data_IF_405039395797
#
_entry.id   IF_405039395797
#
_cell.length_a   1.000
_cell.length_b   1.000
_cell.length_c   1.000
_cell.angle_alpha   90.00
_cell.angle_beta   90.00
_cell.angle_gamma   90.00
#
_symmetry.space_group_name_H-M   'P 1'
#
loop_
_entity.id
_entity.type
_entity.pdbx_description
1 polymer ?
#
# COMPACT_ATOMS: atom_id res chain seq x y z
N UNK A 1 -37.93 -23.58 15.49
CA UNK A 1 -38.14 -22.32 15.48
C UNK A 1 -36.80 -21.98 14.77
N UNK A 2 -36.97 -21.80 12.87
CA UNK A 2 -35.89 -21.98 12.33
C UNK A 2 -36.10 -19.84 11.72
N UNK A 3 -35.35 -19.56 12.37
CA UNK A 3 -34.83 -17.89 11.89
C UNK A 3 -34.50 -17.29 10.56
N UNK A 4 -35.53 -16.60 10.02
CA UNK A 4 -34.97 -16.87 8.34
C UNK A 4 -34.26 -15.39 8.55
N UNK A 5 -32.84 -15.58 8.17
CA UNK A 5 -32.09 -14.57 7.94
C UNK A 5 -32.50 -13.79 6.47
N UNK A 6 -33.23 -12.94 6.43
CA UNK A 6 -33.50 -11.72 5.59
C UNK A 6 -32.31 -11.44 4.73
N UNK A 7 -31.63 -12.17 3.88
CA UNK A 7 -30.77 -11.17 3.04
C UNK A 7 -31.39 -10.22 2.06
N UNK A 8 -30.92 -8.87 2.67
CA UNK A 8 -31.47 -7.90 1.82
C UNK A 8 -30.74 -7.83 0.41
N UNK A 9 -31.38 -7.71 -0.55
CA UNK A 9 -30.77 -8.51 -2.06
C UNK A 9 -30.50 -6.92 -2.47
N UNK A 10 -30.88 -5.65 -2.07
CA UNK A 10 -30.49 -4.30 -1.94
C UNK A 10 -29.61 -4.05 -1.68
N UNK A 11 -29.10 -4.41 -0.44
CA UNK A 11 -27.64 -4.47 0.09
C UNK A 11 -26.46 -4.80 -0.83
N UNK A 12 -26.50 -6.23 -0.97
CA UNK A 12 -25.79 -7.06 -1.94
C UNK A 12 -25.80 -6.42 -2.91
N UNK A 13 -26.67 -5.83 -4.16
CA UNK A 13 -26.11 -5.19 -5.13
C UNK A 13 -25.15 -3.59 -5.25
N UNK A 14 -25.60 -2.76 -3.89
CA UNK A 14 -25.12 -1.86 -3.82
C UNK A 14 -23.25 -1.90 -3.51
N UNK A 15 -23.24 -2.82 -2.22
CA UNK A 15 -21.86 -2.96 -2.14
C UNK A 15 -21.09 -3.93 -3.37
N UNK A 16 -21.80 -4.38 -4.57
CA UNK A 16 -20.83 -5.31 -5.67
C UNK A 16 -20.32 -3.99 -6.57
N UNK A 17 -21.47 -2.97 -6.47
CA UNK A 17 -21.66 -1.60 -7.65
C UNK A 17 -20.10 -0.80 -6.79
N UNK A 18 -20.62 -0.63 -5.61
CA UNK A 18 -19.48 -0.16 -4.88
C UNK A 18 -17.63 -0.81 -4.88
N UNK A 19 -17.82 -1.85 -4.98
CA UNK A 19 -16.71 -2.76 -5.23
C UNK A 19 -16.35 -2.36 -6.84
N UNK A 20 -16.52 -2.52 -7.77
CA UNK A 20 -16.24 -2.51 -9.37
C UNK A 20 -15.67 -0.88 -9.62
N UNK A 21 -16.57 0.08 -8.97
CA UNK A 21 -16.13 1.47 -8.96
C UNK A 21 -14.51 1.13 -7.99
N UNK A 22 -14.55 0.87 -6.91
CA UNK A 22 -13.08 1.30 -6.33
C UNK A 22 -12.30 0.55 -6.88
N UNK A 23 -12.45 -0.79 -7.27
CA UNK A 23 -11.18 -1.54 -7.97
C UNK A 23 -10.84 -0.85 -9.06
N UNK A 24 -11.97 -0.36 -10.19
CA UNK A 24 -11.37 0.52 -11.25
C UNK A 24 -10.97 1.85 -10.97
N UNK A 25 -11.14 2.39 -10.17
CA UNK A 25 -10.70 3.39 -9.54
C UNK A 25 -8.88 3.06 -9.24
N UNK A 26 -8.50 2.22 -8.66
CA UNK A 26 -7.19 1.73 -8.01
C UNK A 26 -6.20 1.50 -9.09
N UNK A 27 -6.64 0.65 -10.14
CA UNK A 27 -6.64 0.29 -11.52
C UNK A 27 -5.84 1.33 -12.26
N UNK A 28 -6.82 2.42 -12.64
CA UNK A 28 -6.64 3.66 -13.30
C UNK A 28 -5.99 4.70 -12.59
N UNK A 29 -5.77 4.95 -11.60
CA UNK A 29 -5.66 5.56 -10.54
C UNK A 29 -7.02 7.03 -10.73
N UNK A 30 -8.03 6.85 -10.30
CA UNK A 30 -9.29 7.97 -10.39
C UNK A 30 -10.01 7.60 -9.14
N UNK A 31 -10.59 8.98 -9.11
CA UNK A 31 -11.41 9.37 -7.92
C UNK A 31 -12.83 8.34 -8.16
N UNK A 32 -13.16 8.09 -6.65
CA UNK A 32 -14.31 6.70 -6.93
C UNK A 32 -15.45 8.06 -6.91
N UNK A 33 -16.59 6.97 -8.05
CA UNK A 33 -17.33 7.85 -8.16
C UNK A 33 -18.90 7.54 -7.67
N UNK A 34 -18.85 6.60 -6.66
CA UNK A 34 -19.81 6.12 -6.16
C UNK A 34 -19.08 6.68 -4.37
N UNK A 35 -19.46 7.43 -3.44
CA UNK A 35 -19.33 7.97 -2.16
C UNK A 35 -19.20 6.90 -1.08
N UNK A 36 -18.19 6.77 -0.37
CA UNK A 36 -18.63 5.53 0.71
C UNK A 36 -19.53 4.82 1.23
N UNK A 37 -20.48 3.89 1.27
CA UNK A 37 -21.57 3.69 2.04
C UNK A 37 -21.28 3.66 3.33
N UNK A 38 -22.58 4.45 4.34
CA UNK A 38 -22.34 4.96 5.72
C UNK A 38 -22.49 3.51 6.45
N UNK A 39 -23.09 2.49 6.08
CA UNK A 39 -22.58 1.23 6.76
C UNK A 39 -21.29 0.77 7.40
N UNK A 40 -20.00 1.17 5.97
CA UNK A 40 -18.65 0.89 5.77
C UNK A 40 -17.66 1.77 6.84
N UNK A 41 -18.27 3.32 6.74
CA UNK A 41 -17.59 4.25 7.45
C UNK A 41 -17.89 4.45 8.92
N UNK A 42 -19.03 4.15 9.35
CA UNK A 42 -19.88 3.61 10.73
C UNK A 42 -19.06 2.27 11.39
N UNK A 43 -18.36 1.25 10.32
CA UNK A 43 -17.70 0.37 11.00
C UNK A 43 -16.02 0.51 11.58
N UNK A 44 -15.95 1.85 11.29
CA UNK A 44 -14.61 2.13 11.83
C UNK A 44 -14.49 2.64 12.76
N UNK A 45 -15.78 2.85 13.44
CA UNK A 45 -15.41 4.03 14.57
C UNK A 45 -14.93 2.92 16.35
N UNK A 46 -15.16 1.56 15.96
CA UNK A 46 -14.02 0.67 16.49
C UNK A 46 -12.74 0.56 16.15
N UNK A 47 -11.67 1.39 17.08
CA UNK A 47 -10.65 1.58 16.89
C UNK A 47 -10.16 0.12 17.43
N UNK A 48 -9.31 -0.37 16.81
CA UNK A 48 -8.24 -1.74 17.51
C UNK A 48 -7.31 -1.03 18.22
N UNK A 49 -7.01 -1.17 19.80
CA UNK A 49 -5.76 -0.73 20.17
C UNK A 49 -4.39 -1.22 19.81
N UNK A 50 -4.62 -2.10 18.48
CA UNK A 50 -2.88 -2.37 18.05
C UNK A 50 -2.24 -1.23 17.62
N UNK A 51 -0.86 -1.69 18.14
CA UNK A 51 -0.06 -0.89 17.68
C UNK A 51 0.36 -0.78 16.19
N UNK A 52 -0.25 0.40 15.48
CA UNK A 52 0.06 0.43 14.17
C UNK A 52 0.62 1.31 14.03
N UNK A 53 1.92 0.87 12.27
CA UNK A 53 2.08 2.66 12.23
C UNK A 53 2.99 3.42 12.81
N UNK A 54 4.00 3.22 13.85
CA UNK A 54 4.24 3.28 14.99
C UNK A 54 4.71 5.17 15.09
N UNK A 55 4.04 5.57 16.79
CA UNK A 55 4.08 6.87 17.27
C UNK A 55 5.30 7.25 17.14
N UNK A 56 5.88 6.87 16.48
CA UNK A 56 7.41 7.61 16.25
C UNK A 56 7.41 7.93 14.79
N UNK A 57 6.78 7.09 13.61
CA UNK A 57 6.68 8.23 12.77
C UNK A 57 5.45 8.84 12.27
N UNK A 58 4.37 9.27 13.18
CA UNK A 58 3.73 9.93 13.73
C UNK A 58 4.69 11.47 14.09
N UNK A 59 5.54 11.15 15.01
CA UNK A 59 5.96 12.41 15.32
C UNK A 59 6.68 12.96 14.30
N UNK A 60 7.80 12.10 13.84
CA UNK A 60 8.57 12.62 12.60
C UNK A 60 7.65 13.25 11.26
N UNK A 61 6.69 12.23 11.17
CA UNK A 61 6.20 13.41 9.91
C UNK A 61 5.01 14.95 10.32
N UNK A 62 4.56 14.34 11.69
CA UNK A 62 3.93 15.67 12.29
C UNK A 62 4.81 16.96 12.34
N UNK A 63 6.16 17.04 12.81
CA UNK A 63 7.32 17.54 13.04
C UNK A 63 8.24 18.11 11.55
N UNK A 64 7.93 17.29 10.72
CA UNK A 64 9.22 17.58 9.48
C UNK A 64 8.29 17.59 8.11
N UNK A 65 7.05 17.26 8.24
CA UNK A 65 6.95 16.58 7.10
C UNK A 65 4.91 17.14 7.22
N UNK A 66 4.69 18.38 7.57
CA UNK A 66 3.66 18.47 7.84
C UNK A 66 2.36 18.41 6.88
N UNK A 67 3.06 18.57 5.21
CA UNK A 67 2.07 18.07 4.22
C UNK A 67 1.58 17.59 3.65
N UNK A 68 1.79 15.99 4.61
CA UNK A 68 1.54 14.74 4.92
C UNK A 68 1.04 14.51 5.80
N UNK A 69 0.24 15.02 6.54
CA UNK A 69 -0.06 14.28 7.73
C UNK A 69 -1.55 14.03 7.01
N UNK A 70 -2.51 14.04 6.54
CA UNK A 70 -3.32 14.14 5.76
C UNK A 70 -3.33 11.97 5.60
N UNK A 71 -1.96 11.63 5.03
CA UNK A 71 -1.60 10.32 4.64
C UNK A 71 -1.70 9.22 6.13
N UNK A 72 -1.82 9.74 7.16
CA UNK A 72 -1.43 9.04 8.62
C UNK A 72 -2.55 8.12 9.02
N UNK A 73 -4.14 8.81 8.42
CA UNK A 73 -5.07 8.00 8.32
C UNK A 73 -5.28 7.09 7.35
N UNK A 74 -4.65 7.16 6.56
CA UNK A 74 -4.57 6.12 5.04
C UNK A 74 -3.95 5.45 5.38
N UNK A 75 -2.90 5.31 6.09
CA UNK A 75 -1.45 4.64 6.48
C UNK A 75 -2.12 3.38 7.39
N UNK A 76 -2.59 4.30 8.14
CA UNK A 76 -3.36 3.11 9.75
C UNK A 76 -4.26 2.10 9.08
N UNK A 77 -5.21 2.66 8.07
CA UNK A 77 -6.32 1.84 7.93
C UNK A 77 -5.62 0.78 6.70
N UNK A 78 -4.60 1.14 6.28
CA UNK A 78 -3.72 -0.34 5.61
C UNK A 78 -2.88 -1.11 6.41
N UNK A 79 -2.59 -0.54 7.55
CA UNK A 79 -1.84 -1.62 8.39
C UNK A 79 -3.17 -2.17 9.33
N UNK A 80 -4.17 -1.79 9.68
CA UNK A 80 -5.22 -2.58 9.49
C UNK A 80 -5.87 -3.88 8.85
N UNK A 81 -5.72 -2.92 7.55
CA UNK A 81 -6.06 -4.20 6.48
C UNK A 81 -5.14 -5.03 6.18
N UNK A 82 -4.02 -5.21 6.79
CA UNK A 82 -2.77 -6.28 6.39
C UNK A 82 -3.10 -7.16 7.69
N UNK A 83 -3.49 -6.34 9.30
CA UNK A 83 -3.43 -6.90 10.21
C UNK A 83 -4.89 -8.29 9.81
N UNK A 84 -5.80 -7.67 9.38
CA UNK A 84 -6.75 -8.83 8.98
C UNK A 84 -6.67 -9.18 7.84
N UNK A 85 -5.69 -9.30 7.02
CA UNK A 85 -5.43 -9.96 5.89
C UNK A 85 -4.77 -10.84 6.16
N UNK A 86 -3.68 -11.66 7.46
CA UNK A 86 -2.82 -11.94 7.91
C UNK A 86 -3.44 -13.22 8.81
N UNK A 87 -4.74 -12.72 9.15
CA UNK A 87 -5.91 -14.05 9.54
C UNK A 87 -5.73 -15.34 8.77
N UNK A 88 -5.74 -17.11 10.12
CA UNK A 88 -5.53 -17.49 8.85
C UNK A 88 -6.89 -17.80 8.02
N UNK A 89 -7.38 -18.67 7.07
CA UNK A 89 -9.02 -18.64 6.59
C UNK A 89 -8.51 -20.04 6.41
N UNK A 90 -9.91 -20.76 7.04
CA UNK A 90 -10.21 -21.85 7.08
C UNK A 90 -11.05 -21.96 5.82
N UNK A 91 -10.89 -23.67 5.02
CA UNK A 91 -11.49 -23.59 4.03
C UNK A 91 -13.11 -23.21 3.49
N UNK A 92 -13.74 -22.70 4.38
CA UNK A 92 -14.85 -22.40 4.35
C UNK A 92 -15.12 -21.03 4.62
N UNK A 93 -13.81 -20.25 4.95
CA UNK A 93 -13.54 -18.64 5.00
C UNK A 93 -13.02 -18.25 3.74
N UNK A 94 -12.95 -18.63 2.78
CA UNK A 94 -11.98 -18.49 1.41
C UNK A 94 -13.53 -17.84 0.75
N UNK A 95 -14.50 -18.79 0.55
CA UNK A 95 -15.53 -18.25 -0.08
C UNK A 95 -16.49 -16.55 0.64
N UNK A 96 -16.18 -16.98 2.34
CA UNK A 96 -16.98 -15.76 2.93
C UNK A 96 -16.05 -15.00 3.54
N UNK A 97 -14.36 -15.23 3.00
CA UNK A 97 -13.32 -14.24 3.62
C UNK A 97 -13.06 -13.43 2.80
N UNK A 98 -13.50 -12.88 1.67
CA UNK A 98 -13.58 -11.41 0.60
C UNK A 98 -15.41 -10.93 1.27
N UNK A 99 -15.57 -11.48 1.99
CA UNK A 99 -16.73 -10.50 2.45
C UNK A 99 -16.48 -9.74 4.44
N UNK A 100 -15.65 -10.68 4.85
CA UNK A 100 -15.41 -10.12 6.32
C UNK A 100 -14.24 -9.07 6.01
N UNK A 101 -13.22 -8.68 5.09
CA UNK A 101 -12.09 -7.48 5.18
C UNK A 101 -13.15 -6.54 3.84
N UNK A 102 -13.90 -6.59 3.20
CA UNK A 102 -14.30 -6.05 2.19
C UNK A 102 -14.34 -4.32 2.92
N UNK A 103 -15.40 -4.55 4.14
CA UNK A 103 -15.27 -3.19 4.80
C UNK A 103 -14.09 -2.22 4.35
N UNK A 104 -12.76 -2.90 5.17
CA UNK A 104 -11.99 -2.49 5.40
C UNK A 104 -11.20 -2.12 4.36
N UNK A 105 -10.98 -2.78 3.57
CA UNK A 105 -10.92 -2.59 1.84
C UNK A 105 -11.22 -1.63 1.28
N UNK A 106 -12.91 -1.47 1.15
CA UNK A 106 -13.29 -0.42 0.67
C UNK A 106 -13.26 1.14 1.59
N UNK A 107 -12.89 1.16 2.70
CA UNK A 107 -12.36 2.32 3.22
C UNK A 107 -10.97 2.61 2.65
N UNK A 108 -9.81 1.71 3.25
CA UNK A 108 -8.49 2.30 3.13
C UNK A 108 -8.47 2.34 1.78
N UNK A 109 -8.46 2.32 0.85
CA UNK A 109 -8.93 2.15 -0.98
C UNK A 109 -9.68 3.54 -1.02
N UNK A 110 -10.85 4.24 -0.57
CA UNK A 110 -11.63 4.65 -0.54
C UNK A 110 -10.85 6.70 -0.24
N UNK A 111 -10.41 6.35 0.99
CA UNK A 111 -8.92 6.98 2.07
C UNK A 111 -7.71 7.44 0.80
N UNK A 112 -7.39 6.31 0.17
CA UNK A 112 -6.14 6.74 -0.66
C UNK A 112 -6.69 7.40 -1.87
N UNK A 113 -7.88 6.89 -2.27
CA UNK A 113 -8.36 7.39 -3.71
C UNK A 113 -8.55 9.08 -3.30
N UNK A 114 -8.80 9.43 -2.65
CA UNK A 114 -9.37 11.01 -2.42
C UNK A 114 -8.12 11.78 -2.35
N UNK A 115 -7.47 11.32 -1.76
CA UNK A 115 -6.57 12.32 -1.95
C UNK A 115 -5.83 12.89 -3.29
N UNK A 116 -5.63 14.24 -3.09
CA UNK A 116 -4.90 15.05 -3.91
C UNK A 116 -3.88 14.89 -4.62
N UNK A 117 -3.56 14.31 -6.15
CA UNK A 117 -2.66 14.11 -6.91
C UNK A 117 -1.83 14.83 -7.23
N UNK A 118 -0.66 14.51 -7.60
CA UNK A 118 0.70 15.74 -7.74
C UNK A 118 0.08 16.18 -8.62
N UNK A 119 -0.51 15.78 -9.85
CA UNK A 119 -0.59 16.51 -10.80
C UNK A 119 -2.04 17.70 -10.31
N UNK A 120 -2.70 17.42 -9.44
CA UNK A 120 -3.31 18.78 -8.87
C UNK A 120 -2.76 19.47 -8.40
N UNK A 121 -1.90 19.59 -8.07
CA UNK A 121 -1.00 20.30 -7.60
C UNK A 121 -0.11 20.89 -8.51
N UNK A 122 0.50 20.65 -9.65
CA UNK A 122 1.24 21.64 -10.64
C UNK A 122 0.63 22.76 -11.35
N UNK A 123 -0.59 23.05 -11.50
CA UNK A 123 -1.45 24.54 -11.87
C UNK A 123 -1.19 25.24 -10.46
N UNK A 124 -0.37 25.09 -9.41
CA UNK A 124 -0.35 26.14 -8.18
C UNK A 124 1.04 26.29 -7.98
N UNK A 125 1.89 26.07 -9.17
CA UNK A 125 3.46 26.42 -8.90
C UNK A 125 3.51 27.18 -7.84
N UNK A 126 4.33 26.74 -6.58
CA UNK A 126 5.23 27.29 -5.79
C UNK A 126 6.38 27.64 -6.44
N UNK A 127 7.46 28.62 -5.91
CA UNK A 127 8.47 28.75 -7.08
C UNK A 127 9.47 28.41 -6.89
N UNK A 128 10.66 27.50 -7.56
CA UNK A 128 11.36 26.19 -7.58
C UNK A 128 12.32 26.59 -6.40
N UNK A 129 12.42 27.11 -5.29
CA UNK A 129 13.21 27.22 -4.15
C UNK A 129 12.68 26.61 -3.05
N UNK A 130 11.30 26.49 -3.00
CA UNK A 130 10.73 25.71 -1.80
C UNK A 130 10.14 24.44 -1.92
N UNK A 131 10.64 23.68 -3.11
CA UNK A 131 10.48 21.83 -3.35
C UNK A 131 11.62 20.82 -2.51
N UNK A 132 11.02 21.01 -1.33
CA UNK A 132 11.59 20.44 -0.30
C UNK A 132 11.02 18.65 0.05
N UNK A 133 10.65 18.28 -1.31
CA UNK A 133 10.08 16.73 -1.29
C UNK A 133 9.04 16.46 -0.98
N UNK A 134 8.18 17.05 -0.09
CA UNK A 134 6.71 16.51 0.61
C UNK A 134 6.03 16.35 -0.24
N UNK A 135 5.88 17.16 -1.59
CA UNK A 135 4.98 16.55 -2.13
C UNK A 135 5.19 14.95 -3.34
N UNK A 136 6.23 14.69 -3.85
CA UNK A 136 6.93 13.35 -3.90
C UNK A 136 7.11 12.57 -3.15
N UNK A 137 7.24 12.85 -2.19
CA UNK A 137 6.86 11.69 -0.24
C UNK A 137 5.38 11.46 -0.73
N UNK A 138 4.39 12.20 -0.60
CA UNK A 138 2.86 12.34 -0.69
C UNK A 138 2.50 11.31 -1.26
N UNK A 139 3.64 11.77 -2.94
CA UNK A 139 2.99 11.13 -4.26
C UNK A 139 3.30 9.57 -4.09
N UNK A 140 4.58 9.09 -3.59
CA UNK A 140 5.04 8.24 -3.55
C UNK A 140 4.50 7.32 -2.55
N UNK A 141 4.57 7.65 -1.62
CA UNK A 141 3.38 7.00 -0.51
C UNK A 141 1.77 6.24 -1.09
N UNK A 142 1.56 7.64 -1.37
CA UNK A 142 -0.20 7.37 -2.31
C UNK A 142 -0.05 5.81 -3.21
N UNK A 143 0.63 6.29 -3.97
CA UNK A 143 1.02 5.34 -5.43
C UNK A 143 1.09 3.97 -4.99
N UNK A 144 1.94 3.68 -3.73
CA UNK A 144 2.85 2.67 -3.43
C UNK A 144 1.35 1.84 -2.42
N UNK A 145 0.53 3.15 -1.87
CA UNK A 145 -0.62 2.60 -1.12
C UNK A 145 -1.96 1.83 -2.04
N UNK A 146 -1.61 2.26 -3.33
CA UNK A 146 -2.58 1.48 -4.08
C UNK A 146 -1.96 0.40 -5.50
N UNK A 147 -0.66 0.50 -4.91
CA UNK A 147 -0.02 -1.29 -5.14
C UNK A 147 -0.15 -1.78 -4.28
N UNK A 148 -0.16 -1.49 -3.09
CA UNK A 148 -0.42 -2.37 -1.58
C UNK A 148 -1.69 -3.18 -2.17
N UNK A 149 -3.22 -2.44 -2.17
CA UNK A 149 -4.39 -2.59 -2.51
C UNK A 149 -4.08 -3.51 -3.73
N UNK A 150 -3.95 -3.20 -4.69
CA UNK A 150 -3.99 -3.73 -5.79
C UNK A 150 -3.54 -5.56 -5.65
N UNK A 151 -2.01 -5.23 -5.11
CA UNK A 151 -1.45 -6.54 -4.48
C UNK A 151 -2.72 -7.72 -3.31
N UNK A 152 -3.64 -6.45 -2.72
CA UNK A 152 -4.76 -7.31 -1.67
C UNK A 152 -5.70 -7.98 -2.40
N UNK A 153 -5.82 -7.03 -3.36
CA UNK A 153 -6.91 -7.48 -4.41
C UNK A 153 -6.49 -8.72 -5.06
N UNK A 154 -5.04 -8.80 -5.47
CA UNK A 154 -5.05 -9.84 -6.28
C UNK A 154 -4.89 -11.34 -5.55
N UNK A 155 -4.71 -11.21 -4.34
CA UNK A 155 -3.86 -12.29 -3.78
C UNK A 155 -5.66 -12.93 -3.01
N UNK A 156 -6.55 -12.27 -2.96
CA UNK A 156 -7.84 -12.76 -2.34
C UNK A 156 -8.87 -12.93 -3.19
N UNK A 157 -8.70 -12.78 -4.67
CA UNK A 157 -9.56 -12.96 -6.01
C UNK A 157 -8.86 -13.91 -6.98
N UNK A 158 -7.56 -14.56 -6.82
CA UNK A 158 -6.80 -15.15 -7.24
C UNK A 158 -7.09 -14.97 -9.34
N UNK A 159 -7.43 -13.58 -9.32
CA UNK A 159 -7.27 -13.22 -10.28
C UNK A 159 -6.15 -12.01 -10.46
N UNK A 160 -6.01 -12.22 -12.21
CA UNK A 160 -4.73 -11.51 -12.78
C UNK A 160 -5.10 -10.43 -13.34
N UNK A 161 -6.27 -10.02 -13.03
CA UNK A 161 -6.71 -8.69 -13.75
C UNK A 161 -6.27 -7.57 -13.17
N UNK A 162 -6.39 -7.43 -11.98
CA UNK A 162 -5.45 -6.25 -10.73
C UNK A 162 -4.03 -6.47 -11.09
N UNK A 163 -3.98 -5.61 -12.13
CA UNK A 163 -2.31 -5.07 -13.29
C UNK A 163 -2.23 -4.06 -12.40
N UNK A 164 -1.36 -3.20 -11.78
CA UNK A 164 -0.95 -2.09 -11.19
C UNK A 164 0.13 -1.48 -12.48
N UNK A 165 -0.15 -2.21 -13.87
CA UNK A 165 0.61 -1.55 -15.35
C UNK A 165 0.49 0.27 -14.85
N UNK A 166 -0.69 0.81 -14.77
CA UNK A 166 -0.71 2.36 -14.81
C UNK A 166 0.19 3.14 -14.00
N UNK A 167 0.43 2.54 -13.12
CA UNK A 167 1.62 2.91 -12.23
C UNK A 167 3.20 2.26 -12.18
N UNK A 168 3.81 1.51 -12.80
CA UNK A 168 4.87 0.92 -13.22
C UNK A 168 5.65 2.26 -13.52
N UNK A 169 6.72 2.36 -13.37
CA UNK A 169 7.63 3.31 -13.04
C UNK A 169 7.10 4.88 -12.70
N UNK A 170 6.38 5.38 -11.84
CA UNK A 170 6.05 6.05 -11.12
C UNK A 170 6.85 6.28 -9.67
N UNK A 171 7.17 4.97 -8.86
CA UNK A 171 7.73 5.64 -7.47
C UNK A 171 8.98 5.91 -8.48
N UNK A 172 9.49 4.85 -9.12
CA UNK A 172 11.20 4.83 -9.40
C UNK A 172 11.81 6.65 -10.17
N UNK A 173 10.48 6.80 -10.95
CA UNK A 173 10.66 8.31 -11.32
C UNK A 173 10.33 9.33 -10.42
N UNK A 174 9.72 9.26 -9.08
CA UNK A 174 9.93 10.33 -8.12
C UNK A 174 11.27 9.90 -7.13
N UNK A 175 11.98 8.93 -7.27
CA UNK A 175 13.34 8.60 -6.16
C UNK A 175 14.50 9.65 -6.05
N UNK A 176 14.58 10.25 -7.73
CA UNK A 176 15.66 11.47 -7.78
C UNK A 176 15.32 12.50 -6.64
N UNK A 177 13.86 12.82 -6.46
CA UNK A 177 13.41 14.41 -5.44
C UNK A 177 13.79 13.83 -4.05
N UNK A 178 13.00 12.00 -3.82
CA UNK A 178 12.99 11.44 -2.45
C UNK A 178 14.41 11.07 -1.94
N UNK A 179 15.55 11.47 -2.73
CA UNK A 179 16.41 11.41 -2.23
C UNK A 179 17.12 12.89 -0.96
N UNK A 180 16.40 13.77 -1.41
CA UNK A 180 16.35 15.04 -0.23
C UNK A 180 16.03 15.00 1.18
N UNK A 181 15.07 13.87 1.22
CA UNK A 181 14.55 13.68 2.10
C UNK A 181 15.13 13.33 3.43
N UNK A 182 15.15 13.78 4.61
CA UNK A 182 15.70 12.99 5.21
C UNK A 182 15.13 11.79 6.43
N UNK A 183 15.35 10.52 5.96
CA UNK A 183 14.55 9.82 6.26
C UNK A 183 14.46 9.02 7.80
N UNK A 184 15.60 9.64 8.60
CA UNK A 184 15.80 9.36 9.85
C UNK A 184 14.12 9.01 11.05
N UNK A 185 14.13 8.28 10.97
CA UNK A 185 13.08 7.54 11.92
C UNK A 185 11.67 7.02 10.69
N UNK A 186 12.46 6.99 9.80
CA UNK A 186 10.88 6.78 8.30
C UNK A 186 11.36 5.94 7.96
N UNK A 187 12.28 4.94 8.34
CA UNK A 187 13.71 4.16 7.11
C UNK A 187 12.45 3.00 7.02
N UNK A 188 11.65 2.43 8.43
CA UNK A 188 10.58 1.35 7.73
C UNK A 188 9.12 1.90 6.96
N UNK A 189 9.13 2.87 6.58
CA UNK A 189 8.00 3.91 5.75
C UNK A 189 9.16 3.93 4.22
N UNK A 190 10.39 4.01 4.25
CA UNK A 190 11.38 3.87 2.30
C UNK A 190 11.09 2.63 2.38
N UNK A 191 11.35 1.77 3.27
CA UNK A 191 11.24 0.49 2.91
C UNK A 191 10.46 0.06 2.20
N UNK A 192 9.24 0.03 3.13
CA UNK A 192 7.82 -0.42 2.48
C UNK A 192 7.46 0.30 1.18
N UNK A 193 7.96 1.96 0.93
CA UNK A 193 7.48 2.01 -0.79
C UNK A 193 8.40 1.33 -1.71
N UNK A 194 9.86 1.08 -1.34
CA UNK A 194 11.12 0.42 -2.40
C UNK A 194 10.29 -0.71 -2.37
N UNK A 195 9.81 -1.70 -1.42
CA UNK A 195 9.65 -3.15 -1.39
C UNK A 195 7.97 -3.71 -2.60
N UNK A 196 7.28 -2.63 -2.13
CA UNK A 196 5.84 -2.85 -2.63
C UNK A 196 5.60 -2.65 -4.00
N UNK A 197 6.78 -1.07 -4.63
CA UNK A 197 6.92 -0.60 -5.64
C UNK A 197 7.40 -1.65 -6.46
N UNK A 198 8.18 -2.53 -6.22
CA UNK A 198 9.09 -3.00 -6.47
C UNK A 198 8.54 -4.19 -6.92
N UNK A 199 7.87 -5.13 -6.33
CA UNK A 199 7.04 -6.09 -6.53
C UNK A 199 6.55 -6.15 -7.62
N UNK A 200 5.79 -5.31 -8.18
CA UNK A 200 5.28 -4.79 -9.94
C UNK A 200 5.53 -4.44 -10.95
N UNK A 201 6.95 -4.22 -10.70
CA UNK A 201 7.97 -3.49 -11.43
C UNK A 201 8.63 -3.90 -12.82
N UNK A 202 9.44 -3.86 -13.58
CA UNK A 202 10.09 -4.87 -14.58
C UNK A 202 10.94 -3.84 -15.00
N UNK A 203 12.08 -4.43 -15.98
CA UNK A 203 13.32 -4.06 -16.19
C UNK A 203 14.10 -3.01 -15.65
N UNK A 204 14.48 -1.76 -16.02
CA UNK A 204 15.26 -0.87 -15.37
C UNK A 204 15.02 -0.47 -14.30
N UNK A 205 13.05 -0.28 -13.97
CA UNK A 205 12.45 0.76 -12.85
C UNK A 205 12.64 -0.44 -11.86
N UNK A 206 12.57 -1.90 -12.12
CA UNK A 206 12.58 -2.67 -10.89
C UNK A 206 13.64 -2.86 -10.23
N UNK A 207 15.27 -2.54 -11.21
CA UNK A 207 16.84 -2.96 -11.28
C UNK A 207 16.62 -2.00 -9.79
N UNK A 208 16.51 -0.49 -10.28
CA UNK A 208 16.59 0.91 -9.64
C UNK A 208 16.33 0.74 -8.14
N UNK A 209 14.62 0.14 -8.51
CA UNK A 209 14.57 0.02 -7.18
C UNK A 209 15.11 -1.38 -5.90
N UNK A 210 15.23 -2.64 -6.98
CA UNK A 210 15.89 -3.31 -6.17
C UNK A 210 17.70 -2.99 -5.66
N UNK A 211 18.12 -2.35 -6.33
CA UNK A 211 19.67 -1.74 -5.83
C UNK A 211 18.83 -0.34 -4.48
N UNK A 212 18.00 0.26 -4.64
CA UNK A 212 17.78 1.11 -3.42
C UNK A 212 17.50 0.12 -1.89
N UNK A 213 17.17 -1.03 -2.23
CA UNK A 213 16.94 -1.72 -1.00
C UNK A 213 17.70 -2.57 -0.59
N UNK A 214 18.82 -3.06 -1.58
CA UNK A 214 20.10 -3.67 -1.26
C UNK A 214 20.93 -2.89 -0.26
N UNK A 215 21.45 -1.11 -1.07
CA UNK A 215 21.28 0.04 -0.03
C UNK A 215 21.32 0.14 1.24
N UNK A 216 20.11 0.08 1.09
CA UNK A 216 19.00 0.59 2.39
C UNK A 216 19.44 -0.56 3.37
N UNK A 217 18.90 -1.49 2.96
CA UNK A 217 19.18 -3.01 3.90
C UNK A 217 20.24 -3.16 4.47
N UNK A 218 21.45 -2.81 3.51
CA UNK A 218 22.71 -2.84 4.46
C UNK A 218 23.72 -1.77 5.09
N UNK A 219 22.30 -0.75 5.11
CA UNK A 219 22.97 0.81 5.90
C UNK A 219 21.51 0.41 7.31
N UNK A 220 20.91 -0.46 7.12
CA UNK A 220 19.62 -0.73 8.54
C UNK A 220 20.39 -1.92 8.92
N UNK A 221 21.38 -2.95 8.12
CA UNK A 221 22.08 -4.11 8.84
C UNK A 221 20.77 -5.59 8.61
N UNK A 222 20.42 -5.33 7.55
CA UNK A 222 19.21 -6.48 7.37
C UNK A 222 19.86 -7.16 6.74
N UNK A 223 20.01 -8.54 7.14
CA UNK A 223 20.82 -9.99 6.35
C UNK A 223 20.21 -10.52 5.37
N UNK A 224 18.70 -10.73 5.65
CA UNK A 224 17.79 -11.56 5.23
C UNK A 224 16.26 -11.12 5.10
N UNK A 225 15.85 -11.88 4.23
CA UNK A 225 14.46 -11.39 3.46
C UNK A 225 13.60 -10.81 4.60
N UNK A 226 13.73 -11.88 5.69
CA UNK A 226 12.37 -12.34 6.71
C UNK A 226 12.57 -10.94 7.37
N UNK A 227 13.93 -10.33 7.90
CA UNK A 227 14.59 -8.97 8.81
C UNK A 227 13.77 -7.93 7.75
N UNK A 228 13.69 -8.11 6.46
CA UNK A 228 13.21 -6.97 6.01
C UNK A 228 11.78 -6.76 5.74
N UNK A 229 11.11 -8.02 5.79
CA UNK A 229 9.70 -8.32 5.30
C UNK A 229 8.82 -7.65 6.97
N UNK A 230 9.46 -8.04 8.25
CA UNK A 230 9.41 -7.67 9.41
C UNK A 230 9.45 -6.04 9.52
N UNK A 231 10.06 -5.44 8.83
CA UNK A 231 10.02 -4.30 8.93
C UNK A 231 8.98 -3.60 8.20
N UNK A 232 9.03 -4.21 6.82
CA UNK A 232 7.67 -3.54 5.98
C UNK A 232 6.41 -4.04 6.52
N UNK A 233 6.35 -4.86 7.18
CA UNK A 233 5.30 -5.14 8.11
C UNK A 233 4.97 -4.48 9.52
N UNK A 234 5.90 -3.66 9.63
CA UNK A 234 5.43 -2.21 10.42
C UNK A 234 4.47 -1.21 9.90
N UNK A 235 4.72 -1.09 8.60
CA UNK A 235 4.05 -0.10 7.67
C UNK A 235 2.89 -0.96 7.48
N UNK A 236 2.46 -1.73 6.23
CA UNK A 236 1.61 -2.89 6.04
C UNK A 236 2.35 -3.99 5.53
N UNK A 237 2.15 -5.28 5.31
CA UNK A 237 2.12 -6.23 4.96
C UNK A 237 1.16 -7.75 5.20
N UNK A 238 1.03 -8.31 3.66
CA UNK A 238 -0.13 -9.73 4.35
C UNK A 238 0.64 -10.32 4.35
N UNK A 239 1.86 -10.86 5.00
CA UNK A 239 1.95 -12.21 5.31
C UNK A 239 2.24 -13.27 4.05
N UNK A 240 2.16 -14.18 4.19
CA UNK A 240 2.58 -15.69 3.19
C UNK A 240 1.54 -15.33 2.00
N UNK A 241 0.80 -14.42 1.79
CA UNK A 241 0.10 -14.65 0.46
C UNK A 241 0.64 -14.25 -1.06
N UNK A 242 1.74 -13.74 -0.60
CA UNK A 242 2.17 -12.79 -2.31
C UNK A 242 3.63 -14.14 -2.39
N UNK A 243 3.85 -14.76 -2.51
CA UNK A 243 4.56 -15.94 -2.29
C UNK A 243 5.38 -15.95 -3.60
N UNK A 244 5.06 -16.00 -4.98
CA UNK A 244 5.31 -16.09 -6.01
C UNK A 244 6.82 -15.07 -6.14
N UNK A 245 5.67 -13.29 -6.31
CA UNK A 245 6.69 -12.07 -6.48
C UNK A 245 6.87 -11.59 -5.19
N UNK A 246 7.19 -12.10 -3.95
CA UNK A 246 8.65 -12.10 -3.29
C UNK A 246 9.20 -12.92 -3.22
N UNK A 247 9.48 -13.92 -3.52
CA UNK A 247 10.39 -14.91 -3.57
C UNK A 247 11.18 -14.31 -4.94
N UNK A 248 10.59 -13.95 -6.20
CA UNK A 248 11.71 -13.46 -7.08
C UNK A 248 12.11 -12.15 -6.35
N UNK A 249 11.43 -11.13 -5.66
CA UNK A 249 12.33 -9.99 -5.50
C UNK A 249 13.12 -10.05 -4.42
N UNK A 250 13.10 -11.22 -3.61
CA UNK A 250 14.40 -12.01 -2.39
C UNK A 250 15.53 -12.44 -3.39
N UNK A 251 15.25 -13.02 -4.41
CA UNK A 251 15.99 -13.67 -5.54
C UNK A 251 16.52 -12.71 -5.83
N UNK A 252 16.11 -11.26 -6.60
CA UNK A 252 16.71 -10.35 -6.91
C UNK A 252 17.72 -9.64 -5.76
N UNK A 253 17.02 -9.37 -4.59
CA UNK A 253 17.79 -8.46 -3.87
C UNK A 253 18.90 -9.03 -3.29
N UNK A 254 19.19 -10.32 -2.74
CA UNK A 254 20.15 -11.25 -2.11
C UNK A 254 21.03 -12.34 -3.39
N UNK A 255 20.73 -12.17 -4.25
CA UNK A 255 21.29 -13.15 -5.59
C UNK A 255 21.92 -12.04 -6.51
N UNK A 256 22.92 -11.39 -6.60
CA UNK A 256 23.66 -10.54 -7.30
C UNK A 256 23.93 -12.01 -9.12
N UNK A 257 23.30 -12.07 -10.04
CA UNK A 257 24.16 -12.56 -11.33
C UNK A 257 25.18 -12.42 -11.64
N UNK A 258 25.89 -11.51 -11.63
CA UNK A 258 27.38 -10.82 -11.70
C UNK A 258 27.84 -11.97 -10.83
N UNK A 259 27.49 -12.16 -9.77
CA UNK A 259 28.92 -13.19 -9.06
C UNK A 259 28.39 -15.12 -9.14
N UNK A 260 27.88 -15.62 -10.20
CA UNK A 260 27.90 -16.40 -10.91
C UNK A 260 28.66 -16.74 -11.98
N UNK A 261 29.69 -15.98 -12.76
CA UNK A 261 30.10 -15.96 -13.73
C UNK A 261 31.76 -15.78 -13.75
N UNK A 262 31.69 -15.78 -12.71
CA UNK A 262 33.75 -16.10 -12.14
C UNK A 262 34.01 -17.56 -11.52
#
# INVERSE_FOLDING_TARGET
MAGRTFKCSTCSSRLTIHRSDVLGCLIFDTMPRIPLPKAIAASHTHRSSSPTFGDQAYHVISHRYPRILDLIVPLRSLAELAHVAKMPHTPESRSAGWCKWTPQFANAAHEILVLPRMRDFQSLTPPPEEQDGQEELREAIRVTAISFLLLVARNSAYDDMYDARYLRGRVAGLMPALQFIDWSGLEDLRLWILVISALDETGEARTYLVDHIRQLSGTLGLTGWNQIIQRVGEVAWMGRGSTSMSTRLEQDVFFDPSLVFH
#
